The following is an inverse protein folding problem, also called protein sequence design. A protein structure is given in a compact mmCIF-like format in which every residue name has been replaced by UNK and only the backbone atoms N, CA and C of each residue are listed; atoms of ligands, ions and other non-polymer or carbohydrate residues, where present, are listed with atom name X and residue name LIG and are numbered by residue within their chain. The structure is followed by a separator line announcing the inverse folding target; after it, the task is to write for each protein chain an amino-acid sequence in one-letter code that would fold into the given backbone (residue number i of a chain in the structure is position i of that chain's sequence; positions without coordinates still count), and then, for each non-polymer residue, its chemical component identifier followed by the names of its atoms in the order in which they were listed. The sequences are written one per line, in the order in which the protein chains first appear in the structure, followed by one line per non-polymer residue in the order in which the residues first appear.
data_IF_469502531911
#
_entry.id   IF_469502531911
#
_cell.length_a   1.000
_cell.length_b   1.000
_cell.length_c   1.000
_cell.angle_alpha   90.00
_cell.angle_beta   90.00
_cell.angle_gamma   90.00
#
_symmetry.space_group_name_H-M   'P 1'
#
loop_
_entity.id
_entity.type
_entity.pdbx_description
1 polymer ?
#
# COMPACT_ATOMS: atom_id res chain seq x y z
N UNK A 1 21.79 -4.83 -8.37
CA UNK A 1 20.76 -5.49 -8.87
C UNK A 1 19.10 -4.38 -8.57
N UNK A 2 18.39 -3.91 -9.28
CA UNK A 2 17.14 -3.17 -9.43
C UNK A 2 15.77 -3.85 -9.08
N UNK A 3 15.62 -3.18 -7.18
CA UNK A 3 14.65 -4.22 -6.48
C UNK A 3 13.69 -3.98 -7.59
N UNK A 4 13.35 -2.91 -8.00
CA UNK A 4 11.75 -2.37 -8.24
C UNK A 4 11.31 -3.24 -9.65
N UNK A 5 12.57 -4.11 -10.50
CA UNK A 5 12.43 -4.45 -11.48
C UNK A 5 12.52 -5.91 -11.25
N UNK A 6 12.92 -6.53 -10.34
CA UNK A 6 12.70 -7.67 -9.50
C UNK A 6 11.66 -7.76 -8.80
N UNK A 7 10.37 -7.45 -8.39
CA UNK A 7 9.24 -7.07 -7.63
C UNK A 7 8.21 -6.87 -9.20
N UNK A 8 8.62 -6.06 -10.08
CA UNK A 8 7.95 -6.28 -11.03
C UNK A 8 7.64 -7.63 -11.96
N UNK A 9 8.97 -7.99 -12.11
CA UNK A 9 8.72 -9.42 -12.75
C UNK A 9 8.05 -10.71 -12.25
N UNK A 10 7.82 -10.19 -10.66
CA UNK A 10 7.30 -11.00 -9.71
C UNK A 10 5.60 -10.73 -9.54
N UNK A 11 5.18 -9.53 -10.15
CA UNK A 11 4.00 -8.95 -10.43
C UNK A 11 3.00 -8.26 -9.77
N UNK A 12 4.28 -7.95 -8.52
CA UNK A 12 4.25 -6.52 -7.68
C UNK A 12 4.72 -5.15 -8.52
N UNK A 13 3.66 -3.85 -8.04
CA UNK A 13 3.90 -3.04 -8.15
C UNK A 13 3.49 -2.14 -7.18
N UNK A 14 4.88 -1.22 -6.97
CA UNK A 14 4.87 0.00 -5.10
C UNK A 14 4.86 1.12 -5.60
N UNK A 15 5.16 1.93 -5.26
CA UNK A 15 5.62 3.53 -5.03
C UNK A 15 6.82 3.67 -4.79
N UNK A 16 7.71 4.16 -5.43
CA UNK A 16 9.33 3.86 -5.17
C UNK A 16 9.97 4.29 -4.36
N UNK A 17 9.04 5.15 -3.06
CA UNK A 17 9.60 5.43 -1.55
C UNK A 17 9.23 4.43 -0.92
N UNK A 18 8.27 3.43 -1.54
CA UNK A 18 7.77 2.33 -0.40
C UNK A 18 8.75 1.61 -0.87
N UNK A 19 9.10 1.14 -1.73
CA UNK A 19 9.99 0.56 -2.95
C UNK A 19 11.28 0.44 -1.90
N UNK A 20 12.11 1.65 -1.56
CA UNK A 20 13.15 1.62 -0.96
C UNK A 20 13.21 1.42 0.35
N UNK A 21 11.88 1.33 1.56
CA UNK A 21 12.07 0.71 2.55
C UNK A 21 12.39 -0.62 2.66
N UNK A 22 10.99 -1.19 1.88
CA UNK A 22 11.45 -2.70 1.47
C UNK A 22 12.87 -3.38 0.91
N UNK A 23 13.57 -2.18 0.66
CA UNK A 23 14.95 -2.77 -0.32
C UNK A 23 15.86 -2.85 1.07
N UNK A 24 15.71 -2.16 2.35
CA UNK A 24 16.02 -2.97 3.63
C UNK A 24 16.58 -4.15 3.99
N UNK A 25 14.94 -5.29 3.45
CA UNK A 25 14.67 -6.13 3.21
C UNK A 25 15.69 -7.22 2.41
N UNK A 26 15.30 -8.55 2.11
CA UNK A 26 15.77 -9.32 1.46
C UNK A 26 14.43 -9.49 0.14
N UNK A 27 14.99 -9.34 -0.90
CA UNK A 27 13.75 -9.69 -2.42
C UNK A 27 13.07 -10.45 -2.07
N UNK A 28 13.37 -12.05 -1.71
CA UNK A 28 13.10 -13.22 -1.07
C UNK A 28 11.69 -12.86 -0.44
N UNK A 29 12.36 -12.72 1.02
CA UNK A 29 11.74 -12.50 2.40
C UNK A 29 10.34 -11.33 1.61
N UNK A 30 10.79 -10.09 1.41
CA UNK A 30 9.43 -9.34 0.64
C UNK A 30 8.64 -10.00 -0.22
N UNK A 31 8.76 -10.58 -0.98
CA UNK A 31 7.85 -11.38 -2.14
C UNK A 31 7.33 -12.49 -1.54
N UNK A 32 8.01 -13.23 -0.13
CA UNK A 32 6.93 -14.02 0.75
C UNK A 32 5.92 -13.75 1.87
N UNK A 33 6.45 -12.12 2.11
CA UNK A 33 5.50 -11.54 3.11
C UNK A 33 4.07 -11.21 2.47
N UNK A 34 4.33 -10.66 1.03
CA UNK A 34 3.22 -10.18 -0.32
C UNK A 34 2.52 -11.19 -0.14
N UNK A 35 3.37 -12.67 -0.45
CA UNK A 35 2.12 -13.69 -1.16
C UNK A 35 1.51 -14.20 0.45
N UNK A 36 2.09 -14.35 1.63
CA UNK A 36 1.42 -14.35 2.74
C UNK A 36 0.07 -13.09 2.95
N UNK A 37 0.17 -12.61 2.61
CA UNK A 37 -0.72 -11.52 3.07
C UNK A 37 -1.80 -11.03 2.13
N UNK A 38 -1.75 -12.43 0.90
CA UNK A 38 -2.37 -12.32 -0.24
C UNK A 38 -2.56 -10.68 -1.59
N UNK A 39 -1.44 -10.18 -1.15
CA UNK A 39 -1.32 -8.64 -1.90
C UNK A 39 -1.57 -8.65 -2.74
N UNK A 40 -2.58 -7.58 -3.27
CA UNK A 40 -2.90 -7.39 -4.59
C UNK A 40 -1.64 -6.71 -5.89
N UNK A 41 -1.26 -6.89 -6.99
CA UNK A 41 -0.79 -6.99 -7.94
C UNK A 41 -0.24 -5.28 -7.36
N UNK A 42 -1.02 -4.33 -7.04
CA UNK A 42 -0.88 -3.11 -6.74
C UNK A 42 -0.64 -3.01 -5.28
N UNK A 43 0.27 -2.71 -4.53
CA UNK A 43 0.78 -2.76 -3.11
C UNK A 43 0.65 -1.12 -2.92
N UNK A 44 -0.82 -1.19 -2.28
CA UNK A 44 -0.66 0.42 -2.06
C UNK A 44 -0.22 1.03 -0.65
N UNK A 45 -0.08 2.24 -0.09
CA UNK A 45 -0.25 2.60 1.16
C UNK A 45 -1.24 2.18 2.12
N UNK A 46 -2.51 1.94 1.59
CA UNK A 46 -3.90 1.58 2.44
C UNK A 46 -3.30 0.32 2.62
N UNK A 47 -3.32 -0.74 1.56
CA UNK A 47 -3.12 -2.38 2.07
C UNK A 47 -2.03 -2.60 2.71
N UNK A 48 -1.12 -1.89 2.99
CA UNK A 48 0.06 -1.83 3.91
C UNK A 48 -0.39 -1.29 5.48
N UNK A 49 -1.06 -0.30 5.33
CA UNK A 49 -1.33 0.33 6.73
C UNK A 49 -2.92 -0.72 7.48
N UNK A 50 -3.40 -1.21 6.78
CA UNK A 50 -4.34 -2.29 7.04
C UNK A 50 -3.51 -3.70 7.40
N UNK A 51 -2.51 -4.03 7.06
CA UNK A 51 -1.75 -4.86 7.16
C UNK A 51 -0.60 -4.97 8.30
N UNK A 52 -0.26 -3.61 8.61
CA UNK A 52 1.21 -3.59 9.55
C UNK A 52 1.69 -4.78 10.90
N UNK A 53 0.47 -4.88 11.07
CA UNK A 53 0.41 -6.20 12.37
C UNK A 53 0.62 -7.46 11.55
N UNK A 54 0.60 -7.61 10.70
CA UNK A 54 0.39 -9.20 10.43
C UNK A 54 2.02 -9.24 9.21
N UNK A 55 2.20 -7.98 8.89
CA UNK A 55 3.74 -7.95 8.69
C UNK A 55 4.58 -8.09 9.78
N UNK A 56 4.05 -7.12 10.82
CA UNK A 56 5.70 -7.17 11.53
C UNK A 56 5.25 -9.04 12.24
N UNK A 57 4.01 -9.94 12.10
CA UNK A 57 3.93 -10.98 12.61
C UNK A 57 4.81 -11.75 11.58
N UNK A 58 4.66 -11.61 10.34
CA UNK A 58 5.15 -12.54 9.50
C UNK A 58 6.52 -12.28 9.40
N UNK A 59 7.37 -10.82 9.57
CA UNK A 59 8.75 -11.16 10.17
C UNK A 59 9.12 -11.71 11.20
N UNK A 60 8.51 -11.85 11.89
CA UNK A 60 8.69 -12.64 13.57
C UNK A 60 9.03 -14.18 13.18
N UNK A 61 8.08 -14.57 12.08
CA UNK A 61 7.80 -16.14 11.88
C UNK A 61 8.94 -16.49 10.93
N UNK A 62 9.29 -15.87 10.09
CA UNK A 62 10.83 -15.58 9.32
C UNK A 62 12.02 -15.50 9.66
N UNK A 63 11.89 -15.17 11.22
CA UNK A 63 13.30 -15.52 12.09
C UNK A 63 13.76 -14.16 11.65
N UNK A 64 13.37 -13.01 11.06
CA UNK A 64 14.21 -11.82 10.58
C UNK A 64 15.00 -11.14 12.32
N UNK A 65 15.81 -10.73 11.87
CA UNK A 65 16.83 -9.94 13.05
C UNK A 65 15.84 -8.71 13.51
N UNK A 66 15.59 -8.95 15.20
CA UNK A 66 15.12 -8.05 15.78
C UNK A 66 14.96 -6.71 15.80
N UNK A 67 16.34 -5.87 15.42
CA UNK A 67 16.78 -4.90 15.45
C UNK A 67 16.70 -4.30 14.12
N UNK A 68 16.52 -5.05 13.01
CA UNK A 68 16.41 -4.69 11.63
C UNK A 68 15.10 -4.88 11.90
N UNK A 69 13.89 -5.68 12.22
CA UNK A 69 12.69 -5.67 12.07
C UNK A 69 12.03 -4.62 12.85
N UNK A 70 12.88 -3.68 13.78
CA UNK A 70 12.02 -2.79 14.37
C UNK A 70 12.38 -1.33 13.79
N UNK A 71 13.66 -1.31 13.13
CA UNK A 71 14.09 -0.53 12.41
C UNK A 71 12.96 -0.23 10.91
N UNK A 72 12.48 -1.52 10.36
CA UNK A 72 11.94 -1.27 9.19
C UNK A 72 10.66 -1.27 9.48
N UNK A 73 10.41 -1.75 10.74
CA UNK A 73 8.60 -1.38 11.20
C UNK A 73 8.50 0.25 11.59
N UNK A 74 9.49 0.87 11.73
CA UNK A 74 9.41 2.17 12.84
C UNK A 74 9.66 3.30 11.03
N UNK A 75 10.49 3.43 10.14
CA UNK A 75 10.30 3.39 8.84
C UNK A 75 9.34 3.25 8.43
N UNK A 76 8.97 2.06 8.00
CA UNK A 76 7.84 1.61 7.57
C UNK A 76 6.18 2.88 8.15
N UNK A 77 6.38 2.68 9.43
CA UNK A 77 5.12 3.38 10.11
C UNK A 77 5.06 4.82 9.77
N UNK A 78 6.42 5.44 9.98
CA UNK A 78 6.64 6.86 9.54
C UNK A 78 6.23 6.90 8.11
N UNK A 79 6.91 6.31 7.21
CA UNK A 79 5.80 6.58 5.54
C UNK A 79 5.08 6.59 5.66
N UNK A 80 4.25 5.46 6.27
CA UNK A 80 2.95 5.18 6.31
C UNK A 80 1.60 6.44 7.10
N UNK A 81 2.37 7.27 7.62
CA UNK A 81 2.11 8.46 8.48
C UNK A 81 1.65 8.01 9.68
N UNK A 82 1.80 6.78 10.55
CA UNK A 82 1.82 6.43 11.49
C UNK A 82 2.20 6.93 12.77
N UNK A 83 2.90 8.12 12.97
CA UNK A 83 3.60 8.43 13.69
C UNK A 83 2.56 9.83 14.28
N UNK A 84 2.45 9.24 15.39
CA UNK A 84 1.62 9.96 16.23
C UNK A 84 0.13 10.57 16.04
N UNK A 85 -1.04 9.58 16.04
CA UNK A 85 -2.27 10.39 15.79
C UNK A 85 -2.57 10.32 18.03
N UNK A 86 -1.82 10.31 18.53
CA UNK A 86 -1.72 11.02 20.17
C UNK A 86 -2.09 12.62 20.43
N UNK A 87 -1.23 13.36 18.97
CA UNK A 87 -2.23 14.68 18.79
C UNK A 87 -2.98 15.36 18.26
N UNK A 88 -3.31 14.61 17.01
CA UNK A 88 -4.66 14.87 16.21
C UNK A 88 -6.05 13.87 17.06
N UNK A 89 -6.02 13.95 18.32
CA UNK A 89 -7.66 13.09 18.26
C UNK A 89 -8.22 14.21 18.06
N UNK A 90 -8.94 15.03 17.17
CA UNK A 90 -10.10 15.58 16.72
C UNK A 90 -10.00 15.85 15.25
N UNK A 91 -9.96 14.71 14.18
CA UNK A 91 -10.51 15.22 13.13
C UNK A 91 -11.82 13.81 12.62
N UNK A 92 -12.80 14.06 13.29
CA UNK A 92 -13.74 13.15 12.92
C UNK A 92 -13.43 13.64 11.30
N UNK A 93 -13.10 12.37 10.06
CA UNK A 93 -13.53 12.51 8.90
C UNK A 93 -13.89 11.02 8.86
N UNK A 94 -15.51 11.19 8.92
CA UNK A 94 -16.35 10.65 8.42
C UNK A 94 -16.01 8.88 7.31
N UNK A 95 -15.64 8.03 8.36
CA UNK A 95 -15.10 7.08 7.34
C UNK A 95 -16.72 5.69 7.32
N UNK A 96 -18.03 6.53 6.82
CA UNK A 96 -19.14 6.11 6.59
C UNK A 96 -19.85 5.31 4.98
N UNK A 97 -18.90 6.56 4.25
CA UNK A 97 -19.21 6.85 2.94
C UNK A 97 -18.93 5.69 1.46
N UNK A 98 -16.97 5.32 2.76
CA UNK A 98 -16.86 4.85 1.03
C UNK A 98 -16.82 3.29 1.34
N UNK A 99 -17.57 2.48 1.79
CA UNK A 99 -17.56 1.21 2.63
C UNK A 99 -19.07 0.79 1.70
N UNK A 100 -19.56 1.82 0.99
CA UNK A 100 -21.14 1.25 0.01
C UNK A 100 -20.59 1.16 -1.41
N UNK A 101 -19.14 1.50 -1.68
CA UNK A 101 -18.74 1.42 -2.85
C UNK A 101 -17.80 -0.09 -3.74
N UNK A 102 -17.36 -0.51 -2.90
CA UNK A 102 -16.59 -1.76 -3.06
C UNK A 102 -16.50 -2.81 -2.66
N UNK A 103 -17.84 -3.04 -2.78
CA UNK A 103 -18.28 -4.91 -2.66
C UNK A 103 -19.68 -5.08 -3.09
N UNK A 104 -19.83 -5.02 -4.46
CA UNK A 104 -21.09 -6.15 -4.60
C UNK A 104 -20.00 -6.50 -6.14
N UNK A 105 -19.32 -8.04 -6.29
CA UNK A 105 -19.34 -8.35 -7.10
C UNK A 105 -19.93 -8.60 -8.61
N UNK A 106 -20.22 -7.50 -8.96
CA UNK A 106 -20.84 -7.32 -10.16
C UNK A 106 -19.79 -7.95 -11.86
N UNK A 107 -20.51 -8.44 -12.80
CA UNK A 107 -19.95 -8.56 -13.99
C UNK A 107 -19.48 -7.32 -14.52
N UNK A 108 -18.34 -6.58 -14.35
CA UNK A 108 -18.02 -5.70 -14.60
C UNK A 108 -17.46 -5.74 -16.00
N UNK A 109 -18.00 -6.08 -17.50
CA UNK A 109 -17.70 -6.08 -18.53
C UNK A 109 -16.32 -5.61 -18.62
N UNK A 110 -15.32 -5.86 -19.64
CA UNK A 110 -14.08 -4.95 -19.88
C UNK A 110 -14.49 -3.77 -20.26
N UNK A 111 -14.77 -3.31 -21.11
CA UNK A 111 -15.64 -2.14 -21.48
C UNK A 111 -16.18 -1.31 -20.62
N UNK A 112 -16.93 -1.66 -19.50
CA UNK A 112 -17.56 -0.73 -18.23
C UNK A 112 -16.44 -0.70 -16.65
N UNK A 113 -15.01 -1.48 -17.09
CA UNK A 113 -14.38 -1.44 -16.18
C UNK A 113 -13.14 -0.52 -16.84
N UNK A 114 -13.34 -0.01 -17.84
CA UNK A 114 -12.16 0.70 -18.75
C UNK A 114 -12.74 2.03 -18.55
N UNK A 115 -14.09 2.13 -18.82
CA UNK A 115 -14.87 3.73 -18.52
C UNK A 115 -14.78 3.82 -17.40
N UNK A 116 -15.26 3.28 -16.04
CA UNK A 116 -14.68 3.58 -14.66
C UNK A 116 -13.73 3.66 -14.29
N UNK A 117 -12.31 3.28 -14.96
CA UNK A 117 -10.74 3.64 -14.66
C UNK A 117 -10.43 5.29 -15.23
N UNK A 118 -10.87 5.39 -16.77
CA UNK A 118 -11.15 6.89 -17.80
C UNK A 118 -11.66 7.93 -16.93
N UNK A 119 -12.96 7.38 -15.86
CA UNK A 119 -13.64 8.58 -15.11
C UNK A 119 -12.91 9.02 -13.67
N UNK A 120 -11.96 7.86 -13.47
CA UNK A 120 -11.31 7.99 -12.50
C UNK A 120 -10.15 8.62 -12.85
N UNK A 121 -9.63 8.19 -13.66
CA UNK A 121 -7.72 9.20 -14.17
C UNK A 121 -8.31 10.65 -14.13
N UNK A 122 -9.60 11.00 -14.88
CA UNK A 122 -10.03 11.92 -15.33
C UNK A 122 -10.22 13.08 -13.99
N UNK A 123 -10.81 12.46 -12.77
CA UNK A 123 -11.20 13.31 -11.81
C UNK A 123 -10.03 13.65 -10.85
N UNK A 124 -9.10 12.36 -11.02
CA UNK A 124 -7.81 12.64 -9.98
C UNK A 124 -6.79 13.89 -11.04
N UNK A 125 -7.05 13.87 -12.56
CA UNK A 125 -6.49 15.27 -13.22
C UNK A 125 -7.71 16.97 -12.59
N UNK A 126 -8.52 16.48 -12.59
CA UNK A 126 -9.43 17.48 -12.32
C UNK A 126 -8.91 17.85 -10.73
N UNK A 127 -8.48 17.15 -10.06
CA UNK A 127 -8.34 17.25 -8.74
C UNK A 127 -6.24 17.82 -8.16
N UNK A 128 -5.61 17.32 -9.05
CA UNK A 128 -4.22 17.81 -9.51
C UNK A 128 -4.64 19.24 -9.93
N UNK A 129 -5.09 19.56 -10.84
CA UNK A 129 -5.24 20.84 -11.65
C UNK A 129 -6.01 22.31 -10.21
N UNK A 130 -7.10 21.43 -9.77
CA UNK A 130 -7.98 22.02 -8.75
C UNK A 130 -7.05 22.72 -7.37
N UNK A 131 -6.18 21.41 -6.74
CA UNK A 131 -4.64 22.22 -6.60
C UNK A 131 -3.28 22.44 -6.57
N UNK A 132 -3.41 23.17 -8.23
CA UNK A 132 -2.49 23.56 -8.81
C UNK A 132 -1.30 22.87 -8.91
N UNK A 133 -0.97 21.33 -8.36
CA UNK A 133 0.11 20.53 -8.72
C UNK A 133 0.35 19.88 -9.91
N UNK A 134 0.37 20.87 -10.53
CA UNK A 134 0.62 20.46 -12.32
C UNK A 134 2.89 21.12 -12.23
#
# INVERSE_FOLDING_TARGET
MNFTKELLKKGYLMESSLTKIFETLDLNLVTEILAELNAPKLVSKNFLLANIEKISYSLSKKGVDENLKKKFLEDLEKFLGIKKLEEEKEEKINDIEIKKYLFEPRKIEVRDFVEYFKTRLWNLKLFIQEKGLE
#
